data_IF_780068458427
#
_entry.id   IF_780068458427
#
_cell.length_a   1.000
_cell.length_b   1.000
_cell.length_c   1.000
_cell.angle_alpha   90.00
_cell.angle_beta   90.00
_cell.angle_gamma   90.00
#
_symmetry.space_group_name_H-M   'P 1'
#
loop_
_entity.id
_entity.type
_entity.pdbx_description
1 polymer ?
#
# COMPACT_ATOMS: atom_id res chain seq x y z
N UNK A 1 -41.17 -4.08 17.29
CA UNK A 1 -40.23 -3.13 18.40
C UNK A 1 -39.40 -4.36 19.01
N UNK A 2 -38.57 -3.78 18.49
CA UNK A 2 -36.92 -4.22 19.83
C UNK A 2 -36.14 -3.32 19.80
N UNK A 3 -35.68 -2.94 21.13
CA UNK A 3 -34.87 -1.61 21.35
C UNK A 3 -33.29 -2.24 21.43
N UNK A 4 -31.99 -1.65 20.93
CA UNK A 4 -30.57 -1.64 21.48
C UNK A 4 -30.04 -2.65 21.29
N UNK A 5 -29.16 -2.56 19.57
CA UNK A 5 -27.45 -2.89 20.05
C UNK A 5 -27.03 -1.64 19.22
N UNK A 6 -26.76 -0.49 19.66
CA UNK A 6 -25.89 0.63 19.86
C UNK A 6 -24.77 -0.12 20.83
N UNK A 7 -23.93 -1.00 19.53
CA UNK A 7 -22.15 -1.56 20.14
C UNK A 7 -21.34 0.13 21.00
N UNK A 8 -21.92 0.51 22.00
CA UNK A 8 -21.48 1.62 22.41
C UNK A 8 -19.90 1.28 23.06
N UNK A 9 -18.80 1.90 22.01
CA UNK A 9 -17.35 1.95 22.42
C UNK A 9 -17.32 2.18 23.78
N UNK A 10 -16.87 0.89 24.69
CA UNK A 10 -15.96 1.48 26.11
C UNK A 10 -15.40 3.07 25.86
N UNK A 11 -15.77 4.17 26.72
CA UNK A 11 -15.40 5.58 26.99
C UNK A 11 -13.80 5.08 27.16
N UNK A 12 -12.94 6.19 26.92
CA UNK A 12 -11.15 6.10 26.80
C UNK A 12 -11.36 6.29 28.35
N UNK A 13 -9.68 5.13 28.72
CA UNK A 13 -9.38 5.25 30.06
C UNK A 13 -8.29 6.37 30.34
N UNK A 14 -8.91 7.56 31.22
CA UNK A 14 -8.10 8.66 31.22
C UNK A 14 -7.31 8.26 32.15
N UNK A 15 -5.97 8.43 32.02
CA UNK A 15 -4.70 8.08 33.25
C UNK A 15 -3.52 9.93 33.66
N UNK A 16 -4.02 9.98 34.91
CA UNK A 16 -3.02 11.38 35.26
C UNK A 16 -1.81 10.76 35.23
N UNK A 17 -0.82 11.35 34.69
CA UNK A 17 0.26 11.47 34.40
C UNK A 17 0.64 12.61 34.26
N UNK A 18 2.08 13.06 35.14
CA UNK A 18 3.15 13.87 35.54
C UNK A 18 3.87 14.04 34.50
N UNK A 19 4.60 15.46 34.09
CA UNK A 19 5.23 15.32 32.72
C UNK A 19 6.41 14.37 32.37
N UNK A 20 6.99 13.88 33.93
CA UNK A 20 8.35 12.98 33.70
C UNK A 20 7.81 12.18 33.49
N UNK A 21 6.57 11.38 33.50
CA UNK A 21 5.70 10.13 33.43
C UNK A 21 5.53 9.90 32.29
N UNK A 22 5.05 10.92 31.56
CA UNK A 22 4.44 11.15 30.18
C UNK A 22 5.76 10.87 29.55
N UNK A 23 6.87 11.86 29.42
CA UNK A 23 7.89 11.61 28.65
C UNK A 23 8.63 10.38 28.81
N UNK A 24 8.80 9.92 30.05
CA UNK A 24 9.39 8.46 29.79
C UNK A 24 8.67 7.77 28.77
N UNK A 25 7.15 7.28 28.63
CA UNK A 25 6.31 6.76 28.35
C UNK A 25 6.37 6.92 26.66
N UNK A 26 6.41 8.34 26.21
CA UNK A 26 6.80 8.74 25.03
C UNK A 26 8.32 8.31 24.50
N UNK A 27 9.27 8.16 25.47
CA UNK A 27 10.64 7.50 24.82
C UNK A 27 10.23 5.83 24.76
N UNK A 28 10.10 5.21 25.45
CA UNK A 28 9.48 3.96 25.71
C UNK A 28 8.88 3.67 24.78
N UNK A 29 7.74 4.05 24.07
CA UNK A 29 6.79 3.81 23.24
C UNK A 29 7.32 3.74 21.61
N UNK A 30 8.59 4.26 21.47
CA UNK A 30 9.54 4.12 20.12
C UNK A 30 8.68 4.38 18.87
N UNK A 31 7.67 5.74 18.91
CA UNK A 31 7.04 5.60 17.88
C UNK A 31 5.64 5.42 17.47
N UNK A 32 4.99 4.25 18.57
CA UNK A 32 4.13 3.79 18.57
C UNK A 32 3.15 5.25 19.47
N UNK A 33 1.43 5.20 19.35
CA UNK A 33 0.83 6.35 20.08
C UNK A 33 0.65 5.80 21.43
N UNK A 34 0.60 6.17 22.38
CA UNK A 34 0.76 5.65 23.98
C UNK A 34 -0.36 5.28 24.37
N UNK A 35 -1.53 5.44 23.65
CA UNK A 35 -2.45 4.25 24.42
C UNK A 35 -2.56 2.85 23.33
N UNK A 36 -1.85 3.09 22.43
CA UNK A 36 -1.44 1.69 21.74
C UNK A 36 0.09 0.30 22.85
N UNK A 37 0.98 1.88 22.89
CA UNK A 37 1.78 1.02 23.87
C UNK A 37 1.61 0.94 25.28
N UNK A 38 0.65 1.58 25.86
CA UNK A 38 -0.12 1.15 27.38
C UNK A 38 -0.46 -0.25 26.69
N UNK A 39 -1.55 -0.44 26.11
CA UNK A 39 -2.13 -1.51 25.55
C UNK A 39 -1.34 -2.67 25.88
N UNK A 40 -0.53 -2.37 25.23
CA UNK A 40 0.87 -3.81 24.79
C UNK A 40 1.29 -3.95 26.18
N UNK A 41 1.48 -2.84 26.89
CA UNK A 41 2.12 -2.88 28.21
C UNK A 41 1.17 -4.21 28.92
N UNK A 42 -0.05 -3.94 29.03
CA UNK A 42 -1.25 -4.48 29.98
C UNK A 42 -1.80 -5.90 29.48
N UNK A 43 -1.66 -6.38 27.78
CA UNK A 43 -2.05 -6.79 27.28
C UNK A 43 -1.43 -8.02 26.91
N UNK A 44 -0.15 -8.10 27.13
CA UNK A 44 1.16 -8.41 26.40
C UNK A 44 0.63 -9.81 25.75
N UNK A 45 0.07 -10.13 27.42
CA UNK A 45 0.05 -12.21 27.31
C UNK A 45 -1.22 -12.56 27.08
N UNK A 46 -2.27 -11.65 26.66
CA UNK A 46 -3.88 -12.39 26.68
C UNK A 46 -4.74 -12.10 25.13
N UNK A 47 -4.47 -10.71 24.49
CA UNK A 47 -5.85 -10.85 22.67
C UNK A 47 -4.87 -10.78 21.85
N UNK A 48 -5.39 -11.10 21.33
CA UNK A 48 -5.14 -11.09 19.54
C UNK A 48 -5.27 -9.87 19.14
N UNK A 49 -3.88 -9.12 18.64
CA UNK A 49 -3.28 -8.08 18.48
C UNK A 49 -4.16 -7.33 17.30
N UNK A 50 -5.06 -6.00 18.02
CA UNK A 50 -6.03 -5.74 16.60
C UNK A 50 -5.17 -5.34 15.48
N UNK A 51 -5.89 -5.56 14.40
CA UNK A 51 -5.07 -5.43 13.08
C UNK A 51 -5.01 -3.99 13.25
N UNK A 52 -3.97 -3.55 13.60
CA UNK A 52 -3.09 -2.25 13.36
C UNK A 52 -3.38 -1.93 11.88
N UNK A 53 -4.01 -1.25 11.43
CA UNK A 53 -3.90 -0.80 10.13
C UNK A 53 -2.76 -0.43 9.57
N UNK A 54 -1.72 -1.30 9.45
CA UNK A 54 -0.12 -0.78 9.79
C UNK A 54 -0.15 0.55 8.67
N UNK A 55 0.32 1.73 9.49
CA UNK A 55 0.35 3.32 8.80
C UNK A 55 1.58 3.18 8.36
N UNK A 56 1.90 1.94 6.78
CA UNK A 56 2.79 2.85 6.00
C UNK A 56 2.98 4.19 5.70
N UNK A 57 4.46 4.24 5.82
CA UNK A 57 5.21 5.88 5.27
C UNK A 57 4.61 6.50 4.37
N UNK A 58 3.30 7.19 4.67
CA UNK A 58 2.62 8.33 3.73
C UNK A 58 3.67 8.91 2.78
N UNK A 59 5.11 8.60 2.99
CA UNK A 59 5.97 9.60 2.02
C UNK A 59 6.11 8.13 0.68
N UNK A 60 6.37 7.12 1.34
CA UNK A 60 6.68 6.33 0.17
C UNK A 60 5.18 5.62 -0.44
N UNK A 61 4.04 6.07 -0.42
CA UNK A 61 2.90 6.18 -1.15
C UNK A 61 2.71 7.91 -1.94
N UNK A 62 3.26 8.52 -1.45
CA UNK A 62 3.55 9.50 -2.36
C UNK A 62 4.68 9.84 -3.62
N UNK A 63 5.61 9.42 -3.50
CA UNK A 63 6.56 8.93 -4.12
C UNK A 63 6.02 7.57 -5.39
N UNK A 64 5.34 6.31 -4.28
CA UNK A 64 4.58 5.59 -5.60
C UNK A 64 3.52 6.14 -6.30
N UNK A 65 2.72 6.89 -5.94
CA UNK A 65 1.59 7.56 -6.66
C UNK A 65 2.42 8.37 -7.99
N UNK A 66 3.40 9.70 -7.66
CA UNK A 66 4.18 10.08 -8.70
C UNK A 66 4.41 8.84 -9.61
N UNK A 67 5.31 7.93 -9.41
CA UNK A 67 6.20 6.98 -10.02
C UNK A 67 4.92 6.72 -11.34
N UNK A 68 3.50 5.96 -10.89
CA UNK A 68 2.30 5.40 -11.26
C UNK A 68 2.01 6.30 -12.19
N UNK A 69 1.91 8.27 -11.70
CA UNK A 69 1.14 8.99 -12.56
C UNK A 69 1.98 8.93 -13.90
N UNK A 70 3.63 9.24 -13.33
CA UNK A 70 4.14 9.48 -14.91
C UNK A 70 4.72 8.57 -15.47
N UNK A 71 4.07 6.73 -15.00
CA UNK A 71 3.78 5.74 -15.67
C UNK A 71 2.92 5.90 -16.67
N UNK A 72 1.91 6.60 -16.72
CA UNK A 72 0.35 6.74 -17.14
C UNK A 72 0.78 7.30 -18.31
N UNK A 73 1.07 8.63 -18.06
CA UNK A 73 1.26 9.97 -18.93
C UNK A 73 2.55 9.62 -19.69
N UNK A 74 3.12 8.92 -19.83
CA UNK A 74 4.42 8.53 -20.80
C UNK A 74 4.05 7.82 -21.75
N UNK A 75 2.49 7.07 -22.01
CA UNK A 75 2.35 6.40 -22.75
C UNK A 75 2.99 4.82 -23.49
N UNK A 76 4.05 4.72 -22.47
CA UNK A 76 5.09 3.80 -23.16
C UNK A 76 4.15 2.33 -23.27
N UNK A 77 3.27 2.19 -22.64
CA UNK A 77 2.42 1.02 -22.66
C UNK A 77 1.90 0.81 -24.08
N UNK A 78 1.04 2.06 -24.96
CA UNK A 78 0.52 2.17 -25.63
C UNK A 78 1.52 2.22 -26.61
N UNK A 79 2.21 2.66 -26.97
CA UNK A 79 3.59 3.26 -27.81
C UNK A 79 3.76 1.69 -28.20
N UNK A 80 4.30 1.05 -27.04
CA UNK A 80 4.85 -0.30 -27.34
C UNK A 80 3.74 -1.65 -27.99
N UNK A 81 2.59 -1.28 -27.82
CA UNK A 81 1.99 -2.26 -28.08
C UNK A 81 1.22 -1.81 -29.75
N UNK A 82 1.49 -0.57 -30.11
CA UNK A 82 1.64 -0.03 -31.39
C UNK A 82 2.59 -0.76 -32.19
N UNK A 83 4.05 -0.92 -32.24
CA UNK A 83 5.72 -1.20 -32.52
C UNK A 83 4.86 -2.61 -32.60
N UNK A 84 4.50 -3.58 -31.52
CA UNK A 84 4.54 -4.87 -31.56
C UNK A 84 3.35 -5.26 -32.40
N UNK A 85 2.15 -4.47 -32.66
CA UNK A 85 1.05 -4.83 -33.80
C UNK A 85 1.74 -4.20 -34.98
N UNK A 86 2.67 -2.85 -35.57
CA UNK A 86 3.17 -3.29 -36.37
C UNK A 86 3.84 -4.18 -37.18
N UNK A 87 4.62 -4.39 -35.94
CA UNK A 87 5.93 -5.60 -36.33
C UNK A 87 5.05 -6.80 -36.48
N UNK A 88 4.57 -7.45 -35.74
CA UNK A 88 3.34 -8.74 -36.16
C UNK A 88 2.41 -8.92 -37.53
N UNK A 89 2.11 -7.88 -38.08
CA UNK A 89 1.43 -7.27 -38.83
C UNK A 89 2.29 -6.64 -40.60
N UNK A 90 3.78 -7.31 -40.35
CA UNK A 90 4.59 -7.08 -41.61
C UNK A 90 4.49 -5.69 -42.06
N UNK A 91 3.89 -4.18 -40.90
CA UNK A 91 4.22 -3.38 -41.75
C UNK A 91 5.29 -2.24 -41.18
N UNK A 92 5.94 -2.89 -40.11
CA UNK A 92 7.53 -2.76 -39.68
C UNK A 92 8.72 -3.62 -40.15
N UNK A 93 9.33 -3.41 -40.97
CA UNK A 93 10.43 -4.29 -41.12
C UNK A 93 11.62 -4.58 -39.92
N UNK A 94 11.17 -5.60 -39.31
CA UNK A 94 12.10 -6.02 -38.11
C UNK A 94 12.13 -7.87 -38.42
N UNK A 95 13.26 -8.50 -37.22
CA UNK A 95 12.93 -10.14 -37.57
C UNK A 95 12.43 -10.20 -36.40
N UNK A 96 12.35 -11.17 -35.97
CA UNK A 96 11.03 -12.45 -34.65
C UNK A 96 11.62 -12.00 -33.62
N UNK A 97 12.99 -11.94 -33.33
CA UNK A 97 13.73 -11.67 -31.84
C UNK A 97 13.55 -10.15 -31.49
N UNK A 98 13.14 -9.26 -32.71
CA UNK A 98 12.91 -7.53 -32.00
C UNK A 98 11.32 -8.01 -31.74
N UNK A 99 10.43 -8.75 -32.63
CA UNK A 99 9.27 -8.72 -31.87
C UNK A 99 9.01 -9.09 -30.58
N UNK A 100 9.57 -10.46 -30.56
CA UNK A 100 9.59 -11.21 -29.30
C UNK A 100 10.01 -10.07 -27.78
N UNK A 101 11.09 -9.10 -28.12
CA UNK A 101 11.47 -8.42 -27.32
C UNK A 101 10.91 -6.92 -26.94
N UNK A 102 9.88 -7.04 -28.04
CA UNK A 102 8.33 -5.50 -27.82
C UNK A 102 7.77 -5.81 -27.04
N UNK A 103 7.30 -7.41 -27.37
CA UNK A 103 5.91 -8.21 -26.43
C UNK A 103 6.52 -8.51 -24.99
N UNK A 104 7.82 -8.70 -24.72
CA UNK A 104 8.85 -9.03 -23.60
C UNK A 104 8.50 -7.37 -22.77
N UNK A 105 9.04 -6.44 -23.53
CA UNK A 105 9.00 -4.85 -22.82
C UNK A 105 7.72 -4.19 -22.53
N UNK A 106 6.19 -4.93 -23.18
CA UNK A 106 5.27 -4.38 -23.08
C UNK A 106 4.91 -5.32 -21.67
N UNK A 107 4.84 -6.49 -21.22
CA UNK A 107 4.72 -7.17 -20.57
C UNK A 107 5.30 -6.59 -19.14
N UNK A 108 6.70 -6.44 -19.25
CA UNK A 108 7.12 -5.51 -17.97
C UNK A 108 6.48 -4.73 -17.64
N UNK A 109 6.24 -3.91 -18.33
CA UNK A 109 5.62 -2.10 -18.14
C UNK A 109 4.10 -2.42 -17.61
N UNK A 110 3.38 -3.80 -18.17
CA UNK A 110 2.69 -4.05 -17.72
C UNK A 110 2.84 -4.46 -15.70
N UNK A 111 3.65 -5.20 -15.64
CA UNK A 111 3.63 -6.11 -14.25
C UNK A 111 4.64 -4.78 -13.34
N UNK A 112 5.82 -3.72 -14.15
CA UNK A 112 5.66 -2.70 -13.27
C UNK A 112 4.64 -2.05 -12.65
N UNK A 113 3.43 -1.92 -13.97
CA UNK A 113 2.05 -0.75 -13.13
C UNK A 113 1.00 -1.98 -12.31
N UNK A 114 1.21 -3.18 -12.45
CA UNK A 114 0.09 -3.92 -11.28
C UNK A 114 1.03 -3.94 -9.91
N UNK A 115 2.72 -3.84 -9.50
CA UNK A 115 3.18 -3.65 -8.34
C UNK A 115 3.06 -2.37 -7.86
N UNK A 116 3.12 -1.36 -8.72
CA UNK A 116 2.71 -0.40 -8.59
C UNK A 116 1.28 0.14 -7.38
N UNK A 117 0.33 -0.37 -8.35
CA UNK A 117 -1.13 -0.12 -7.85
C UNK A 117 -1.07 -1.29 -6.67
N UNK A 118 -0.51 -2.37 -6.72
CA UNK A 118 -0.58 -3.46 -5.66
C UNK A 118 -0.09 -2.36 -4.21
N UNK A 119 1.37 -1.77 -4.63
CA UNK A 119 1.80 -1.37 -3.24
C UNK A 119 0.91 -0.14 -3.13
N UNK A 120 0.25 0.61 -3.37
CA UNK A 120 -0.22 1.75 -3.33
C UNK A 120 -1.75 1.25 -2.65
N UNK A 121 -2.04 -0.25 -2.38
CA UNK A 121 -3.15 -1.01 -1.77
C UNK A 121 -4.76 -0.16 -2.80
N UNK A 122 -4.82 -0.15 -4.06
CA UNK A 122 -5.66 0.40 -4.49
C UNK A 122 -6.08 -0.66 -5.49
N UNK A 123 -5.50 -1.71 -5.60
CA UNK A 123 -6.46 -3.45 -5.84
C UNK A 123 -6.20 -3.99 -4.72
N UNK A 124 -7.67 -4.14 -4.30
CA UNK A 124 -7.69 -5.19 -3.46
C UNK A 124 -7.20 -6.06 -3.73
N UNK A 125 -6.20 -7.09 -3.28
CA UNK A 125 -5.96 -8.45 -3.19
C UNK A 125 -7.14 -9.55 -2.85
N UNK A 126 -8.25 -9.90 -3.86
CA UNK A 126 -9.64 -10.72 -3.48
C UNK A 126 -8.11 -11.89 -2.59
N UNK A 127 -8.21 -11.87 -1.31
CA UNK A 127 -7.96 -13.26 -0.20
C UNK A 127 -8.01 -13.99 -0.69
N UNK A 128 -7.45 -14.54 -1.32
CA UNK A 128 -7.70 -16.35 -1.90
C UNK A 128 -7.04 -17.48 -0.39
#
# INVERSE_FOLDING_TARGET
MNPETSIKTPKPISLRLTKKERAALERAAQGMTLSAYIRACIFADGEAKRKTKTRMPVKDHEALARALGLLGQSRIANNLNQLARHANSGSLAVDETTVEKLEESYAHVIALRDQLVAALGLLEEKAR
#
